data_IF_234319672074
#
_entry.id   IF_234319672074
#
_cell.length_a   1.000
_cell.length_b   1.000
_cell.length_c   1.000
_cell.angle_alpha   90.00
_cell.angle_beta   90.00
_cell.angle_gamma   90.00
#
_symmetry.space_group_name_H-M   'P 1'
#
loop_
_entity.id
_entity.type
_entity.pdbx_description
1 polymer ?
#
# COMPACT_ATOMS: atom_id res chain seq x y z
N UNK A 1 3.53 72.42 32.99
CA UNK A 1 2.67 71.81 32.52
C UNK A 1 3.59 70.92 31.73
N UNK A 2 4.23 70.16 31.71
CA UNK A 2 4.05 68.74 32.35
C UNK A 2 2.71 67.31 31.76
N UNK A 3 3.52 66.47 31.63
CA UNK A 3 3.07 65.11 31.65
C UNK A 3 2.29 64.66 30.37
N UNK A 4 2.71 63.38 30.07
CA UNK A 4 2.28 62.56 28.95
C UNK A 4 2.34 62.52 27.64
N UNK A 5 3.11 61.86 26.48
CA UNK A 5 2.51 60.04 26.72
C UNK A 5 4.02 59.41 26.18
N UNK A 6 5.11 58.50 27.01
CA UNK A 6 6.03 57.68 26.49
C UNK A 6 5.49 56.90 25.99
N UNK A 7 4.81 56.16 25.07
CA UNK A 7 4.44 55.34 24.54
C UNK A 7 5.81 54.00 24.09
N UNK A 8 6.46 53.41 24.93
CA UNK A 8 7.69 52.22 25.42
C UNK A 8 6.72 50.83 23.96
N UNK A 9 6.68 51.37 22.95
CA UNK A 9 6.45 49.80 22.17
C UNK A 9 7.57 49.04 22.33
N UNK A 10 7.65 48.00 23.40
CA UNK A 10 7.58 46.41 23.73
C UNK A 10 7.33 45.97 22.16
N UNK A 11 8.20 45.68 21.70
CA UNK A 11 8.56 44.62 20.59
C UNK A 11 8.67 43.42 21.38
N UNK A 12 8.40 42.53 21.34
CA UNK A 12 8.46 41.43 22.16
C UNK A 12 8.76 40.99 20.81
N UNK A 13 9.91 40.60 21.21
CA UNK A 13 10.70 39.39 19.73
C UNK A 13 10.11 38.33 19.81
N UNK A 14 9.12 38.56 19.23
CA UNK A 14 8.76 36.94 18.71
C UNK A 14 9.56 36.33 17.73
N UNK A 15 10.34 35.13 17.99
CA UNK A 15 11.66 34.34 17.52
C UNK A 15 10.57 33.99 15.62
N UNK A 16 11.08 34.27 14.79
CA UNK A 16 10.21 34.13 13.60
C UNK A 16 10.35 32.58 14.12
N UNK A 17 9.08 31.64 14.43
CA UNK A 17 8.86 30.27 13.68
C UNK A 17 9.46 29.88 12.83
N UNK A 18 10.28 29.11 12.60
CA UNK A 18 10.67 28.38 11.77
C UNK A 18 9.90 27.89 10.46
N UNK A 19 9.64 28.75 9.94
CA UNK A 19 8.84 28.15 8.05
C UNK A 19 9.46 27.12 7.84
N UNK A 20 8.57 26.27 8.69
CA UNK A 20 9.07 24.78 8.25
C UNK A 20 9.19 24.54 6.65
N UNK A 21 10.38 24.18 5.64
CA UNK A 21 10.17 24.22 4.36
C UNK A 21 8.87 23.18 3.96
N UNK A 22 8.03 23.81 2.78
CA UNK A 22 7.01 22.68 2.44
C UNK A 22 7.62 21.77 2.14
N UNK A 23 6.60 20.65 2.10
CA UNK A 23 6.63 19.27 1.67
C UNK A 23 6.82 19.04 0.06
N UNK A 24 7.65 18.25 -0.36
CA UNK A 24 7.39 18.13 -1.64
C UNK A 24 6.72 16.79 -2.12
N UNK A 25 6.03 16.64 -2.97
CA UNK A 25 5.08 15.65 -3.34
C UNK A 25 5.21 15.35 -4.94
N UNK A 26 5.71 14.13 -5.32
CA UNK A 26 5.87 13.79 -6.84
C UNK A 26 4.69 13.26 -6.71
N UNK A 27 3.68 13.47 -7.82
CA UNK A 27 2.05 13.02 -8.30
C UNK A 27 2.92 12.08 -9.31
N UNK A 28 3.12 10.67 -9.20
CA UNK A 28 3.33 9.40 -10.14
C UNK A 28 2.30 9.14 -11.12
N UNK A 29 2.61 8.59 -12.31
CA UNK A 29 1.21 8.58 -13.13
C UNK A 29 0.26 7.38 -12.52
N UNK A 30 -1.18 7.59 -12.64
CA UNK A 30 -2.05 6.62 -12.05
C UNK A 30 -2.30 5.49 -12.23
N UNK A 31 -2.75 4.57 -11.23
CA UNK A 31 -2.96 2.80 -11.71
C UNK A 31 -4.31 2.80 -11.89
N UNK A 32 -4.36 3.09 -13.51
CA UNK A 32 -5.77 2.95 -13.90
C UNK A 32 -6.52 1.42 -14.27
N UNK A 33 -7.49 0.65 -14.38
CA UNK A 33 -7.99 -0.22 -14.88
C UNK A 33 -9.20 0.04 -15.06
N UNK A 34 -9.78 -0.38 -16.35
CA UNK A 34 -11.43 -0.01 -17.35
C UNK A 34 -11.73 1.40 -16.92
N UNK A 35 -10.76 2.75 -16.85
CA UNK A 35 -11.08 4.15 -16.87
C UNK A 35 -10.99 4.77 -17.70
N UNK A 36 -11.87 5.32 -18.39
CA UNK A 36 -11.60 6.31 -19.23
C UNK A 36 -10.23 7.03 -19.49
N UNK A 37 -9.83 7.37 -20.33
CA UNK A 37 -8.20 8.23 -20.15
C UNK A 37 -8.59 9.91 -19.59
N UNK A 38 -9.87 10.26 -20.11
CA UNK A 38 -10.34 11.79 -19.54
C UNK A 38 -10.45 11.93 -18.15
N UNK A 39 -10.86 11.09 -17.82
CA UNK A 39 -11.50 10.99 -16.24
C UNK A 39 -10.21 10.71 -15.50
N UNK A 40 -9.24 10.19 -15.82
CA UNK A 40 -7.65 9.82 -15.36
C UNK A 40 -6.99 10.83 -15.66
N UNK A 41 -6.73 11.64 -16.59
CA UNK A 41 -6.71 12.64 -16.18
C UNK A 41 -6.66 14.18 -15.47
N UNK A 42 -8.30 14.31 -15.58
CA UNK A 42 -9.20 14.98 -14.83
C UNK A 42 -9.02 14.98 -13.26
N UNK A 43 -8.88 13.35 -12.84
CA UNK A 43 -8.62 13.20 -11.40
C UNK A 43 -7.50 13.32 -11.11
N UNK A 44 -6.15 13.14 -11.91
CA UNK A 44 -4.81 13.63 -11.85
C UNK A 44 -4.68 15.24 -11.31
N UNK A 45 -5.35 15.75 -12.13
CA UNK A 45 -5.00 17.32 -12.49
C UNK A 45 -6.02 18.12 -10.60
N UNK A 46 -7.31 17.54 -10.48
CA UNK A 46 -7.96 18.09 -9.25
C UNK A 46 -6.87 17.43 -8.03
N UNK A 47 -6.24 16.03 -7.80
CA UNK A 47 -5.19 15.84 -6.90
C UNK A 47 -4.28 16.62 -6.57
N UNK A 48 -3.26 17.30 -7.97
CA UNK A 48 -2.80 17.74 -7.77
C UNK A 48 -2.87 19.20 -7.03
N UNK A 49 -4.29 20.10 -7.77
CA UNK A 49 -4.91 21.30 -7.24
C UNK A 49 -5.40 21.10 -5.66
N UNK A 50 -6.26 19.82 -5.02
CA UNK A 50 -6.13 19.70 -3.95
C UNK A 50 -4.74 19.65 -3.26
N UNK A 51 -3.79 19.04 -3.21
CA UNK A 51 -2.36 19.18 -2.85
C UNK A 51 -1.61 20.60 -2.35
N UNK A 52 -1.91 21.24 -3.92
CA UNK A 52 -1.31 22.72 -3.70
C UNK A 52 -2.26 23.47 -2.61
N UNK A 53 -3.31 23.50 -2.82
CA UNK A 53 -4.05 24.13 -1.71
C UNK A 53 -3.70 23.85 -0.04
N UNK A 54 -3.38 22.91 -0.16
CA UNK A 54 -2.94 22.05 1.18
C UNK A 54 -1.20 22.65 1.21
N UNK A 55 -0.79 23.15 0.49
CA UNK A 55 0.52 23.69 0.73
C UNK A 55 1.80 22.90 0.79
N UNK A 56 1.18 21.35 -0.06
CA UNK A 56 2.70 20.86 -0.86
C UNK A 56 3.44 21.55 -1.96
N UNK A 57 4.69 21.41 -2.38
CA UNK A 57 5.05 21.11 -3.38
C UNK A 57 4.80 20.40 -4.60
N UNK A 58 3.98 20.55 -5.47
CA UNK A 58 3.64 19.36 -6.06
C UNK A 58 4.15 19.48 -7.56
N UNK A 59 5.02 18.08 -8.03
CA UNK A 59 5.94 18.09 -9.04
C UNK A 59 4.66 16.89 -9.98
N UNK A 60 4.41 16.98 -10.84
CA UNK A 60 3.63 16.21 -12.01
C UNK A 60 4.52 15.22 -12.85
N UNK A 61 4.55 13.88 -12.67
CA UNK A 61 5.48 12.92 -13.60
C UNK A 61 5.44 13.73 -14.98
N UNK A 62 4.23 14.62 -15.50
CA UNK A 62 4.62 15.32 -16.96
C UNK A 62 5.54 16.28 -17.09
N UNK A 63 5.77 17.15 -15.42
CA UNK A 63 7.02 18.24 -15.84
C UNK A 63 8.08 17.63 -15.31
N UNK A 64 8.13 16.74 -14.30
CA UNK A 64 9.92 15.65 -14.83
C UNK A 64 10.11 14.88 -15.62
N UNK A 65 9.04 15.01 -16.60
CA UNK A 65 9.64 14.09 -18.27
C UNK A 65 10.14 15.40 -18.92
N UNK A 66 9.95 16.53 -18.59
CA UNK A 66 10.23 17.46 -19.50
C UNK A 66 11.81 18.16 -18.77
N UNK A 67 11.85 17.64 -17.52
CA UNK A 67 13.08 18.68 -17.22
C UNK A 67 14.35 17.17 -16.87
N UNK A 68 14.33 15.90 -17.19
CA UNK A 68 14.75 14.74 -17.69
C UNK A 68 15.47 14.72 -18.73
N UNK A 69 16.39 14.50 -19.23
CA UNK A 69 17.54 14.17 -20.17
C UNK A 69 16.76 13.01 -20.81
N UNK A 70 17.35 12.82 -22.34
CA UNK A 70 15.96 11.75 -22.93
C UNK A 70 16.85 10.57 -22.38
N UNK A 71 17.97 10.09 -21.91
CA UNK A 71 18.40 9.05 -21.47
C UNK A 71 17.79 8.15 -19.79
N UNK A 72 17.46 9.50 -19.29
CA UNK A 72 17.38 9.10 -18.42
C UNK A 72 15.51 9.05 -17.89
N UNK A 73 14.96 10.06 -19.03
CA UNK A 73 13.77 10.03 -19.15
C UNK A 73 13.09 8.50 -19.18
N UNK A 74 13.71 7.30 -19.84
CA UNK A 74 13.22 6.40 -20.18
C UNK A 74 13.45 5.34 -19.14
N UNK A 75 14.46 5.47 -18.28
CA UNK A 75 14.68 4.81 -16.88
C UNK A 75 13.77 5.08 -15.64
N UNK A 76 13.53 6.62 -15.92
CA UNK A 76 12.43 7.19 -15.07
C UNK A 76 11.21 6.40 -15.08
N UNK A 77 10.75 6.80 -16.27
CA UNK A 77 9.59 6.51 -17.07
C UNK A 77 8.64 5.32 -17.27
N UNK A 78 9.89 4.57 -17.38
CA UNK A 78 9.70 3.19 -18.25
C UNK A 78 9.62 2.35 -16.91
N UNK A 79 10.34 2.32 -15.91
CA UNK A 79 10.05 1.28 -14.76
C UNK A 79 8.79 0.84 -14.09
N UNK A 80 8.65 -0.05 -13.69
CA UNK A 80 7.41 -0.60 -12.91
C UNK A 80 7.47 0.62 -11.60
N UNK A 81 6.60 0.82 -11.76
CA UNK A 81 5.89 1.78 -9.89
C UNK A 81 5.72 1.13 -9.64
N UNK A 82 4.84 -0.12 -9.09
CA UNK A 82 4.83 -1.05 -8.49
C UNK A 82 5.87 -1.48 -7.33
N UNK A 83 7.54 -1.63 -8.40
CA UNK A 83 8.77 -1.73 -7.44
C UNK A 83 9.10 -0.18 -6.65
N UNK A 84 9.55 -1.06 -5.52
CA UNK A 84 10.21 0.13 -4.64
C UNK A 84 11.42 0.92 -4.98
N UNK A 85 12.19 0.25 -6.14
CA UNK A 85 13.34 0.82 -6.41
C UNK A 85 12.65 1.75 -7.56
N UNK A 86 12.27 1.93 -8.15
CA UNK A 86 11.59 2.44 -9.15
C UNK A 86 10.87 3.93 -8.80
N UNK A 87 10.05 3.84 -7.26
CA UNK A 87 9.90 5.07 -6.40
C UNK A 87 10.62 6.06 -6.09
N UNK A 88 11.69 5.01 -5.02
CA UNK A 88 12.65 5.64 -4.80
C UNK A 88 13.54 6.68 -6.20
N UNK A 89 13.83 5.82 -7.45
CA UNK A 89 14.23 6.28 -8.13
C UNK A 89 13.49 7.61 -9.05
N UNK A 90 12.56 7.53 -9.18
CA UNK A 90 11.09 8.49 -9.40
C UNK A 90 11.35 10.13 -8.59
N UNK A 91 11.33 9.76 -7.19
CA UNK A 91 11.22 10.33 -6.34
C UNK A 91 12.50 11.46 -6.09
N UNK A 92 13.51 10.87 -6.22
CA UNK A 92 15.10 11.43 -5.94
C UNK A 92 15.04 12.24 -7.25
N UNK A 93 14.77 11.61 -8.97
CA UNK A 93 14.76 12.41 -9.80
C UNK A 93 13.86 13.72 -9.80
N UNK A 94 12.23 13.54 -8.68
CA UNK A 94 11.89 14.73 -8.39
C UNK A 94 12.50 15.52 -7.85
N UNK A 95 13.67 15.05 -6.81
CA UNK A 95 13.55 15.73 -5.14
C UNK A 95 11.88 16.22 -4.30
N UNK A 96 11.68 14.78 -4.32
CA UNK A 96 10.31 14.79 -3.72
C UNK A 96 10.55 14.18 -2.19
N UNK A 97 9.55 14.65 -1.10
CA UNK A 97 9.71 13.60 0.06
C UNK A 97 9.04 12.45 -0.09
N UNK A 98 7.80 12.78 -1.15
CA UNK A 98 7.02 11.43 -1.09
C UNK A 98 6.71 11.34 -2.77
N UNK A 99 6.64 10.08 -3.09
CA UNK A 99 5.77 9.81 -4.26
C UNK A 99 4.24 9.26 -4.16
N UNK A 100 3.25 9.99 -4.64
CA UNK A 100 1.83 9.26 -4.77
C UNK A 100 1.29 9.14 -5.93
N UNK A 101 0.50 7.94 -5.77
CA UNK A 101 0.44 7.66 -6.81
C UNK A 101 -1.46 7.42 -6.49
N UNK A 102 -1.83 7.76 -7.52
CA UNK A 102 -3.96 7.67 -7.45
C UNK A 102 -4.28 6.35 -7.91
N UNK A 103 -4.92 5.63 -7.61
CA UNK A 103 -5.56 4.06 -8.18
C UNK A 103 -7.23 4.53 -8.22
N UNK A 104 -7.60 4.00 -9.73
CA UNK A 104 -8.96 4.34 -10.28
C UNK A 104 -9.22 2.99 -10.48
N UNK A 105 -10.35 2.46 -10.56
CA UNK A 105 -10.32 0.65 -11.11
C UNK A 105 -11.83 1.05 -11.19
N UNK A 106 -12.50 0.59 -12.42
CA UNK A 106 -13.91 0.78 -12.83
C UNK A 106 -14.26 -0.84 -12.78
N UNK A 107 -15.65 -1.10 -11.74
CA UNK A 107 -16.40 -1.94 -11.32
C UNK A 107 -17.46 -1.95 -11.86
N UNK A 108 -18.66 -3.39 -11.81
CA UNK A 108 -19.86 -3.15 -12.38
C UNK A 108 -20.89 -2.18 -11.24
N UNK A 109 -20.53 -1.81 -9.91
CA UNK A 109 -21.29 -1.37 -9.46
C UNK A 109 -20.60 0.51 -9.05
N UNK A 110 -20.22 0.61 -9.74
CA UNK A 110 -19.22 1.76 -9.67
C UNK A 110 -17.69 2.11 -9.78
N UNK A 111 -17.04 3.15 -9.33
CA UNK A 111 -15.11 3.17 -9.41
C UNK A 111 -15.11 2.92 -7.95
N UNK A 112 -13.73 2.34 -7.56
CA UNK A 112 -12.79 2.29 -6.24
C UNK A 112 -11.82 3.22 -6.79
N UNK A 113 -11.60 4.15 -6.05
CA UNK A 113 -10.63 5.65 -5.99
C UNK A 113 -9.81 5.66 -5.14
N UNK A 114 -8.67 5.76 -4.86
CA UNK A 114 -7.57 5.85 -3.58
C UNK A 114 -6.67 6.39 -3.90
N UNK A 115 -5.70 6.84 -2.85
CA UNK A 115 -3.97 7.39 -3.18
C UNK A 115 -3.60 6.44 -2.14
N UNK A 116 -2.31 6.22 -2.43
CA UNK A 116 -1.27 5.43 -1.90
C UNK A 116 -0.15 7.06 -1.87
N UNK A 117 0.66 6.90 -0.74
CA UNK A 117 1.42 8.18 -0.14
C UNK A 117 2.93 6.98 0.05
N UNK A 118 4.00 6.95 -0.92
CA UNK A 118 5.66 6.25 -0.51
C UNK A 118 6.36 6.95 -0.33
N UNK A 119 7.50 6.76 0.89
CA UNK A 119 8.21 7.66 1.21
C UNK A 119 9.10 7.72 0.22
N UNK A 120 9.87 8.60 -0.30
CA UNK A 120 10.95 8.23 -1.72
C UNK A 120 12.44 7.78 -1.11
N UNK A 121 12.46 7.83 0.42
CA UNK A 121 13.98 7.08 0.77
C UNK A 121 14.04 6.16 0.58
N UNK A 122 12.85 5.31 1.30
CA UNK A 122 12.94 3.54 0.96
C UNK A 122 11.70 2.77 0.18
N UNK A 123 10.91 3.79 -0.07
CA UNK A 123 9.85 2.78 -0.85
C UNK A 123 8.62 2.28 0.17
N UNK A 124 8.82 2.92 1.47
CA UNK A 124 8.05 1.96 1.98
C UNK A 124 6.45 3.00 1.52
N UNK A 125 5.38 2.31 1.80
CA UNK A 125 3.80 2.89 2.24
C UNK A 125 3.86 3.65 3.36
N UNK A 126 3.47 4.85 3.20
CA UNK A 126 3.56 5.80 4.63
C UNK A 126 1.83 5.79 4.74
N UNK A 127 1.01 5.43 4.15
CA UNK A 127 -0.32 5.97 3.73
C UNK A 127 -0.88 5.48 2.55
N UNK A 128 -1.89 4.76 3.00
CA UNK A 128 -3.21 4.42 1.96
C UNK A 128 -4.95 4.80 2.06
N UNK A 129 -5.33 5.14 1.47
CA UNK A 129 -7.15 5.39 1.68
C UNK A 129 -8.01 5.18 0.35
N UNK A 130 -8.56 4.39 0.33
CA UNK A 130 -9.52 4.05 -0.76
C UNK A 130 -10.80 4.00 -0.30
N UNK A 131 -11.86 4.52 -0.89
CA UNK A 131 -13.32 4.85 -1.55
C UNK A 131 -13.91 3.77 -2.66
N UNK A 132 -14.37 2.82 -1.96
CA UNK A 132 -14.94 1.65 -3.19
C UNK A 132 -16.54 2.47 -3.67
N UNK A 133 -16.99 1.65 -4.58
CA UNK A 133 -18.77 2.11 -5.12
C UNK A 133 -19.13 3.56 -5.19
N UNK A 134 -17.99 4.41 -5.48
CA UNK A 134 -18.27 5.45 -5.64
C UNK A 134 -18.70 5.94 -7.40
N UNK A 135 -19.78 6.69 -7.72
CA UNK A 135 -19.96 6.92 -8.93
C UNK A 135 -19.06 7.68 -9.86
N UNK A 136 -19.94 8.02 -10.83
CA UNK A 136 -18.83 9.07 -11.31
C UNK A 136 -18.87 10.61 -11.08
N UNK A 137 -20.11 11.11 -10.36
CA UNK A 137 -20.17 11.90 -10.51
C UNK A 137 -19.85 12.61 -8.96
N UNK A 138 -19.34 11.56 -8.73
CA UNK A 138 -18.97 11.10 -6.75
C UNK A 138 -17.14 11.38 -6.94
N UNK A 139 -16.81 11.15 -8.33
CA UNK A 139 -15.46 10.84 -7.87
C UNK A 139 -14.43 11.56 -7.59
N UNK A 140 -14.62 12.96 -7.71
CA UNK A 140 -14.12 14.17 -7.11
C UNK A 140 -14.12 14.25 -5.92
N UNK A 141 -15.43 14.15 -5.21
CA UNK A 141 -15.40 14.34 -3.93
C UNK A 141 -14.95 13.34 -2.60
N UNK A 142 -14.90 11.93 -3.26
CA UNK A 142 -13.95 10.82 -2.92
C UNK A 142 -12.56 10.87 -2.93
N UNK A 143 -12.14 11.50 -4.34
CA UNK A 143 -11.04 11.89 -4.21
C UNK A 143 -10.71 12.95 -3.36
N UNK A 144 -10.89 13.73 -2.95
CA UNK A 144 -10.45 15.06 -1.80
C UNK A 144 -10.77 14.06 -1.04
N UNK A 145 -11.60 13.69 -0.27
CA UNK A 145 -11.69 12.78 0.99
C UNK A 145 -10.19 11.76 1.17
N UNK A 146 -9.74 11.08 0.48
CA UNK A 146 -8.53 10.17 0.29
C UNK A 146 -8.10 11.04 0.24
N UNK A 147 -7.33 12.31 -0.49
CA UNK A 147 -6.67 13.30 -0.23
C UNK A 147 -5.89 13.78 1.23
N UNK A 148 -7.11 14.05 1.56
CA UNK A 148 -7.39 14.62 3.13
C UNK A 148 -6.91 13.87 3.89
N UNK A 149 -7.37 12.54 4.01
CA UNK A 149 -6.83 11.24 4.51
C UNK A 149 -5.54 10.68 4.30
N UNK A 150 -4.60 11.32 3.33
CA UNK A 150 -3.28 10.55 3.10
C UNK A 150 -2.59 11.40 3.57
N UNK A 151 -3.00 12.57 3.43
CA UNK A 151 -1.87 14.01 3.90
C UNK A 151 -1.70 14.84 5.36
N UNK A 152 -2.53 13.79 5.78
CA UNK A 152 -2.93 13.87 6.86
C UNK A 152 -1.62 12.76 7.84
N UNK A 153 -1.53 11.71 7.71
CA UNK A 153 -0.87 10.62 7.64
C UNK A 153 0.33 10.55 7.22
N UNK A 154 1.01 11.42 6.25
CA UNK A 154 1.68 11.90 5.50
C UNK A 154 2.41 13.26 6.35
N UNK A 155 2.10 13.72 6.82
CA UNK A 155 2.62 15.14 7.32
C UNK A 155 3.29 14.61 9.18
N UNK A 156 2.19 13.81 9.52
CA UNK A 156 2.80 12.99 10.67
C UNK A 156 3.72 12.28 10.77
N UNK A 157 3.66 11.38 9.35
CA UNK A 157 4.83 10.42 9.63
C UNK A 157 6.31 10.75 9.32
N UNK A 158 6.22 11.95 8.00
CA UNK A 158 7.25 12.80 7.64
C UNK A 158 7.90 13.86 9.11
N UNK A 159 6.95 14.59 9.75
CA UNK A 159 6.75 15.51 10.80
C UNK A 159 6.64 14.88 11.54
N UNK A 160 7.19 14.02 12.56
CA UNK A 160 6.88 13.43 14.11
C UNK A 160 6.67 14.60 14.90
N UNK A 161 5.92 15.51 15.32
CA UNK A 161 5.89 16.28 16.01
C UNK A 161 6.78 15.64 17.49
N UNK A 162 7.90 16.62 17.78
CA UNK A 162 8.24 16.41 19.06
C UNK A 162 7.76 15.99 19.80
N UNK A 163 7.76 15.09 20.57
CA UNK A 163 6.94 14.66 21.93
C UNK A 163 7.04 16.14 22.98
N UNK A 164 5.55 16.93 23.11
CA UNK A 164 5.96 18.01 24.40
C UNK A 164 7.30 17.34 25.43
N UNK A 165 8.19 18.06 25.09
CA UNK A 165 9.38 17.57 26.43
C UNK A 165 8.64 17.83 27.43
N UNK A 166 8.08 16.65 28.51
CA UNK A 166 7.55 16.45 29.35
C UNK A 166 8.38 17.01 30.45
N UNK A 167 8.65 18.10 30.44
CA UNK A 167 9.48 18.56 31.73
C UNK A 167 9.79 17.82 32.73
N UNK A 168 10.93 17.51 33.03
CA UNK A 168 10.87 16.16 33.85
C UNK A 168 10.06 17.35 35.29
N UNK A 169 9.35 16.40 36.16
CA UNK A 169 8.69 16.80 37.35
C UNK A 169 10.04 17.20 38.12
N UNK A 170 9.89 18.30 38.70
CA UNK A 170 11.08 18.28 39.32
C UNK A 170 11.71 17.05 40.22
N UNK A 171 12.62 16.94 40.75
CA UNK A 171 12.92 15.68 41.64
C UNK A 171 12.27 15.82 42.60
N UNK A 172 11.30 14.85 42.72
CA UNK A 172 10.69 14.59 44.10
C UNK A 172 11.39 13.46 44.63
N UNK A 173 11.86 13.72 45.75
CA UNK A 173 12.58 12.84 46.90
C UNK A 173 11.61 11.13 46.93
N UNK A 174 11.92 10.37 46.16
CA UNK A 174 11.00 9.20 45.79
C UNK A 174 11.27 8.61 47.41
N UNK A 175 10.70 8.33 48.44
CA UNK A 175 10.65 7.35 49.57
C UNK A 175 10.93 6.12 48.86
N UNK A 176 12.31 5.76 50.00
CA UNK A 176 12.66 4.39 49.63
C UNK A 176 11.26 3.16 49.84
N UNK A 177 10.85 3.17 48.68
CA UNK A 177 10.06 1.68 48.76
C UNK A 177 10.85 0.05 48.87
N UNK A 178 10.78 -0.45 50.20
CA UNK A 178 11.27 -1.27 50.59
C UNK A 178 10.94 -2.44 49.57
N UNK A 179 11.58 -3.10 48.86
CA UNK A 179 11.97 -4.54 47.90
C UNK A 179 10.75 -5.49 48.59
N UNK A 180 10.15 -5.36 48.21
CA UNK A 180 9.13 -6.80 47.64
C UNK A 180 9.67 -7.69 47.07
N UNK A 181 9.45 -9.27 47.81
CA UNK A 181 9.90 -10.51 46.87
C UNK A 181 9.61 -10.74 45.45
N UNK A 182 10.22 -10.65 44.72
CA UNK A 182 9.42 -10.81 43.27
C UNK A 182 9.38 -13.21 43.26
N UNK A 183 7.73 -12.62 43.03
CA UNK A 183 7.28 -14.17 43.16
C UNK A 183 6.84 -15.02 41.94
N UNK A 184 8.07 -16.11 41.32
CA UNK A 184 8.50 -17.00 40.18
C UNK A 184 6.94 -17.09 39.46
N UNK A 185 6.95 -16.24 38.21
CA UNK A 185 5.56 -16.22 38.10
C UNK A 185 5.64 -17.72 37.26
N UNK A 186 4.49 -18.62 37.19
CA UNK A 186 4.16 -20.09 36.92
C UNK A 186 4.51 -19.97 35.23
N UNK A 187 5.47 -20.74 34.37
CA UNK A 187 5.17 -20.67 33.01
C UNK A 187 4.33 -21.74 32.61
N UNK A 188 3.18 -21.36 32.34
CA UNK A 188 1.92 -21.43 31.72
C UNK A 188 2.38 -22.67 30.72
N UNK A 189 2.18 -24.00 30.74
CA UNK A 189 2.65 -25.11 30.17
C UNK A 189 1.62 -24.76 28.85
N UNK A 190 2.04 -24.79 27.64
CA UNK A 190 2.06 -24.82 26.01
C UNK A 190 0.72 -25.61 25.90
N UNK A 191 -0.49 -25.76 25.79
CA UNK A 191 -1.39 -26.72 25.36
C UNK A 191 -1.29 -26.60 23.60
N UNK A 192 -0.62 -28.16 23.60
CA UNK A 192 -0.53 -29.13 22.43
C UNK A 192 -1.22 -28.62 21.46
N UNK A 193 -1.63 -28.01 20.18
CA UNK A 193 -1.68 -28.30 19.30
C UNK A 193 -1.75 -29.69 18.58
N UNK A 194 -2.96 -30.22 18.28
CA UNK A 194 -2.81 -31.36 17.63
C UNK A 194 -2.16 -31.71 16.44
N UNK A 195 -0.92 -32.81 15.85
CA UNK A 195 0.24 -32.18 15.34
C UNK A 195 -0.28 -32.32 13.88
N UNK A 196 -1.82 -32.44 13.70
CA UNK A 196 -1.83 -32.33 12.33
C UNK A 196 -2.91 -31.80 11.34
N UNK A 197 -3.12 -30.53 12.59
CA UNK A 197 -3.97 -29.05 11.88
C UNK A 197 -3.31 -28.65 10.65
N UNK A 198 -2.01 -28.71 10.75
CA UNK A 198 -1.07 -27.95 9.21
C UNK A 198 -1.33 -28.88 8.20
N UNK A 199 -2.17 -30.11 8.08
CA UNK A 199 -1.75 -30.55 6.69
C UNK A 199 -2.78 -30.08 5.73
N UNK A 200 -4.04 -29.68 6.20
CA UNK A 200 -5.10 -28.98 5.34
C UNK A 200 -4.44 -27.73 4.88
N UNK A 201 -3.73 -26.62 5.42
CA UNK A 201 -3.17 -25.80 5.17
C UNK A 201 -1.94 -25.96 4.38
N UNK A 202 -1.03 -26.84 4.79
CA UNK A 202 0.42 -27.18 3.91
C UNK A 202 -0.12 -27.21 2.06
N UNK A 203 -1.35 -28.44 2.57
CA UNK A 203 -1.83 -29.01 1.04
C UNK A 203 -2.65 -28.24 0.34
N UNK A 204 -3.31 -27.12 1.00
CA UNK A 204 -3.78 -25.76 0.30
C UNK A 204 -2.79 -25.12 -0.26
N UNK A 205 -1.65 -24.72 0.04
CA UNK A 205 -0.94 -24.08 -0.05
C UNK A 205 -0.37 -24.60 -1.35
N UNK A 206 0.42 -25.63 -1.24
CA UNK A 206 0.58 -26.67 -2.52
C UNK A 206 0.09 -26.41 -4.04
N UNK A 207 -1.64 -26.84 -3.71
CA UNK A 207 -1.94 -26.62 -4.64
C UNK A 207 -2.50 -25.49 -5.41
N UNK A 208 -2.67 -24.28 -4.35
CA UNK A 208 -2.54 -23.19 -5.34
C UNK A 208 -1.35 -22.81 -5.84
N UNK A 209 -0.21 -23.28 -5.86
CA UNK A 209 1.13 -22.84 -6.36
C UNK A 209 0.90 -23.81 -7.85
N UNK A 210 0.53 -24.91 -7.54
CA UNK A 210 0.52 -25.50 -8.71
C UNK A 210 -0.82 -24.92 -9.91
N UNK A 211 -1.55 -24.92 -9.38
CA UNK A 211 -3.04 -24.09 -10.12
C UNK A 211 -2.03 -22.54 -10.74
N UNK A 212 -1.23 -22.03 -9.98
CA UNK A 212 -0.49 -20.67 -10.30
C UNK A 212 0.37 -20.75 -11.84
N UNK A 213 1.17 -22.61 -11.59
CA UNK A 213 2.08 -22.52 -12.72
C UNK A 213 1.42 -23.27 -14.10
N UNK A 214 0.27 -23.63 -13.91
CA UNK A 214 -0.63 -24.17 -15.06
C UNK A 214 -1.06 -22.82 -15.83
N UNK A 215 -1.85 -22.13 -14.99
CA UNK A 215 -2.38 -20.81 -15.45
C UNK A 215 -1.48 -19.98 -16.15
N UNK A 216 -0.04 -19.91 -15.55
CA UNK A 216 1.24 -19.26 -16.34
C UNK A 216 1.80 -19.62 -18.21
N UNK A 217 1.32 -21.54 -18.02
CA UNK A 217 1.92 -21.76 -18.96
C UNK A 217 0.71 -21.80 -19.87
N UNK A 218 -0.40 -21.93 -19.18
CA UNK A 218 -1.79 -21.50 -20.42
C UNK A 218 -1.53 -20.02 -20.97
N UNK A 219 -1.27 -19.05 -20.16
CA UNK A 219 -0.63 -17.47 -20.90
C UNK A 219 0.03 -17.41 -22.08
N UNK A 220 1.50 -18.48 -21.91
CA UNK A 220 2.40 -18.51 -22.64
C UNK A 220 1.87 -19.56 -23.85
N UNK A 221 0.97 -20.23 -23.90
CA UNK A 221 0.94 -21.37 -24.93
C UNK A 221 -0.07 -20.09 -25.93
N UNK A 222 -1.43 -18.77 -25.10
CA UNK A 222 -2.09 -18.20 -25.77
C UNK A 222 -0.98 -17.12 -26.85
N UNK A 223 0.00 -16.83 -25.83
CA UNK A 223 0.96 -15.85 -26.55
C UNK A 223 1.46 -16.59 -28.25
N UNK A 224 1.88 -17.56 -27.87
CA UNK A 224 2.27 -18.65 -29.00
C UNK A 224 1.20 -18.70 -29.96
N UNK A 225 -0.27 -18.97 -29.93
CA UNK A 225 -1.36 -18.59 -30.81
C UNK A 225 -1.11 -17.26 -31.24
N UNK A 226 -1.35 -16.43 -30.55
CA UNK A 226 -1.60 -14.99 -31.10
C UNK A 226 -0.56 -14.71 -32.05
N UNK A 227 0.77 -14.87 -31.58
CA UNK A 227 1.69 -14.87 -32.34
C UNK A 227 1.80 -14.98 -33.57
N UNK A 228 0.80 -15.99 -34.08
CA UNK A 228 0.79 -16.75 -35.36
C UNK A 228 2.41 -17.39 -35.10
N UNK A 229 2.78 -17.96 -34.41
CA UNK A 229 4.29 -18.70 -34.24
C UNK A 229 3.48 -20.69 -34.54
N UNK A 230 2.98 -20.61 -35.69
CA UNK A 230 2.50 -22.06 -35.68
C UNK A 230 2.33 -22.32 -37.37
N UNK A 231 3.22 -23.13 -37.08
CA UNK A 231 4.11 -23.77 -38.88
C UNK A 231 2.80 -24.53 -39.59
N UNK A 232 1.75 -25.23 -38.39
CA UNK A 232 0.62 -25.66 -39.59
C UNK A 232 -0.67 -25.87 -38.63
N UNK A 233 -1.57 -25.86 -39.63
CA UNK A 233 -2.88 -26.00 -38.46
C UNK A 233 -2.89 -27.02 -37.64
N UNK A 234 -2.23 -28.51 -37.79
CA UNK A 234 -2.29 -29.26 -36.72
C UNK A 234 -1.56 -28.87 -35.86
N UNK A 235 -0.68 -28.38 -35.52
CA UNK A 235 -0.29 -27.73 -34.21
C UNK A 235 -0.96 -26.43 -33.55
N UNK A 236 -1.96 -25.87 -34.64
CA UNK A 236 -2.36 -25.04 -33.77
C UNK A 236 -3.58 -25.45 -32.88
N UNK A 237 -4.58 -26.81 -33.42
CA UNK A 237 -5.67 -27.76 -32.69
C UNK A 237 -4.61 -28.30 -31.44
N UNK A 238 -3.78 -28.63 -31.76
CA UNK A 238 -2.65 -29.23 -30.74
C UNK A 238 -2.26 -28.15 -29.36
N UNK A 239 -2.37 -26.90 -29.38
CA UNK A 239 -2.00 -25.92 -28.72
C UNK A 239 -3.37 -25.45 -28.22
N UNK A 240 -4.20 -25.29 -29.02
CA UNK A 240 -6.02 -25.21 -28.70
C UNK A 240 -6.00 -25.97 -27.01
N UNK A 241 -6.07 -27.46 -27.49
CA UNK A 241 -6.32 -28.54 -26.47
C UNK A 241 -5.53 -28.58 -25.62
N UNK A 242 -4.38 -28.45 -25.68
CA UNK A 242 -3.23 -28.14 -24.67
C UNK A 242 -3.73 -26.83 -22.99
N UNK A 243 -4.02 -25.79 -24.05
CA UNK A 243 -4.52 -24.72 -23.51
C UNK A 243 -5.70 -25.20 -22.56
N UNK A 244 -6.84 -25.88 -23.68
CA UNK A 244 -8.07 -26.06 -22.36
C UNK A 244 -7.69 -26.61 -21.17
N UNK A 245 -6.96 -27.81 -21.61
CA UNK A 245 -6.47 -28.69 -20.77
C UNK A 245 -5.80 -27.95 -19.35
N UNK A 246 -4.97 -26.75 -19.63
CA UNK A 246 -4.00 -26.46 -18.58
C UNK A 246 -5.06 -25.52 -17.77
N UNK A 247 -6.43 -24.98 -18.82
CA UNK A 247 -7.25 -23.69 -17.90
C UNK A 247 -8.26 -24.90 -17.01
N UNK A 248 -8.51 -26.29 -17.97
CA UNK A 248 -9.22 -26.85 -16.55
C UNK A 248 -8.82 -27.29 -15.70
N UNK A 249 -7.67 -27.69 -15.92
CA UNK A 249 -6.64 -28.12 -14.30
C UNK A 249 -6.26 -26.63 -13.64
N UNK A 250 -6.46 -26.02 -13.92
CA UNK A 250 -6.13 -24.58 -13.27
C UNK A 250 -6.95 -24.02 -11.97
N UNK A 251 -8.42 -24.34 -12.81
CA UNK A 251 -9.59 -23.92 -12.27
C UNK A 251 -9.77 -25.08 -11.02
N UNK A 252 -9.82 -26.58 -11.48
CA UNK A 252 -9.87 -27.19 -10.41
C UNK A 252 -8.89 -27.24 -9.65
N UNK A 253 -7.75 -27.17 -9.37
CA UNK A 253 -6.17 -26.82 -8.36
C UNK A 253 -6.73 -25.18 -8.06
N UNK A 254 -7.20 -23.89 -8.43
CA UNK A 254 -7.55 -23.26 -7.82
C UNK A 254 -9.15 -23.10 -6.45
N UNK A 255 -9.83 -24.05 -7.58
CA UNK A 255 -11.04 -24.22 -6.49
C UNK A 255 -10.26 -25.26 -5.37
N UNK A 256 -9.81 -26.64 -5.42
CA UNK A 256 -9.84 -27.20 -4.32
C UNK A 256 -8.70 -26.56 -3.16
N UNK A 257 -7.71 -25.80 -3.84
CA UNK A 257 -7.11 -24.50 -3.16
C UNK A 257 -7.91 -24.00 -2.33
N UNK A 258 -8.72 -23.38 -2.54
CA UNK A 258 -9.25 -22.08 -2.02
C UNK A 258 -10.28 -22.87 -1.03
N UNK A 259 -11.22 -23.87 -1.31
CA UNK A 259 -11.45 -24.76 -0.64
C UNK A 259 -10.93 -24.99 0.64
N UNK A 260 -9.50 -25.40 0.42
CA UNK A 260 -8.99 -26.27 1.47
C UNK A 260 -8.14 -25.21 2.61
N UNK A 261 -7.89 -23.40 2.00
CA UNK A 261 -7.93 -22.35 3.22
C UNK A 261 -9.04 -21.84 3.73
N UNK A 262 -10.43 -21.96 2.92
CA UNK A 262 -11.71 -21.67 3.69
C UNK A 262 -12.18 -22.27 4.64
N UNK A 263 -11.59 -23.57 4.74
CA UNK A 263 -12.03 -24.48 5.78
C UNK A 263 -11.33 -24.64 6.71
N UNK A 264 -9.23 -24.35 6.28
CA UNK A 264 -8.98 -24.14 7.08
C UNK A 264 -9.21 -23.13 8.62
N UNK A 265 -9.24 -21.82 7.46
CA UNK A 265 -9.81 -21.02 8.51
C UNK A 265 -11.22 -20.64 9.27
N UNK A 266 -12.01 -21.50 8.59
CA UNK A 266 -12.86 -22.13 9.47
C UNK A 266 -12.49 -22.74 10.82
N UNK A 267 -11.74 -24.03 10.82
CA UNK A 267 -11.42 -24.65 12.10
C UNK A 267 -10.77 -23.90 13.00
N UNK A 268 -9.67 -22.63 12.10
CA UNK A 268 -9.03 -21.96 13.25
C UNK A 268 -9.92 -20.98 13.92
N UNK A 269 -10.97 -20.01 13.49
CA UNK A 269 -11.91 -19.48 13.63
C UNK A 269 -12.82 -20.42 15.04
N UNK A 270 -12.90 -22.11 14.79
CA UNK A 270 -14.16 -22.44 15.91
C UNK A 270 -13.17 -23.07 16.85
N UNK A 271 -12.05 -23.00 16.63
CA UNK A 271 -10.90 -23.49 18.00
C UNK A 271 -10.73 -22.84 19.11
N UNK A 272 -11.24 -21.76 18.78
CA UNK A 272 -11.34 -20.72 19.77
C UNK A 272 -10.52 -20.00 20.57
N UNK A 273 -9.13 -20.24 20.21
CA UNK A 273 -7.43 -19.93 20.66
C UNK A 273 -7.86 -18.50 21.53
N UNK A 274 -8.00 -18.30 22.79
CA UNK A 274 -8.46 -17.58 23.87
C UNK A 274 -7.28 -15.89 23.50
N UNK A 275 -7.93 -14.67 23.61
CA UNK A 275 -7.34 -13.49 23.55
C UNK A 275 -5.93 -13.53 23.28
N UNK A 276 -4.77 -13.98 23.65
CA UNK A 276 -3.60 -13.90 23.69
C UNK A 276 -3.00 -13.47 22.49
N UNK A 277 -2.43 -12.51 21.98
CA UNK A 277 -1.51 -12.37 20.69
C UNK A 277 -1.74 -13.21 19.25
N UNK A 278 -2.49 -12.91 18.43
CA UNK A 278 -2.39 -14.02 17.21
C UNK A 278 -1.23 -12.54 16.60
N UNK A 279 -0.14 -13.36 16.36
CA UNK A 279 1.29 -12.27 15.66
C UNK A 279 1.10 -12.51 14.00
N UNK A 280 -0.32 -13.27 13.75
CA UNK A 280 0.00 -13.63 12.59
C UNK A 280 -1.50 -14.21 11.95
N UNK A 281 -1.13 -13.20 10.73
CA UNK A 281 -3.07 -12.47 10.12
C UNK A 281 -2.94 -13.47 8.15
N UNK A 282 -3.15 -14.29 7.95
CA UNK A 282 -3.28 -14.39 6.58
C UNK A 282 -4.09 -14.13 5.52
N UNK A 283 -3.21 -13.32 4.74
CA UNK A 283 -4.29 -12.62 3.41
C UNK A 283 -4.56 -13.19 2.35
N UNK A 284 -5.61 -13.13 1.62
CA UNK A 284 -5.95 -13.47 0.07
C UNK A 284 -6.09 -12.51 -0.36
N UNK A 285 -5.69 -12.04 -1.99
CA UNK A 285 -6.29 -11.08 -2.69
C UNK A 285 -6.08 -12.21 -4.39
N UNK A 286 -6.76 -11.53 -5.06
CA UNK A 286 -7.32 -12.15 -5.83
C UNK A 286 -6.48 -10.83 -7.08
N UNK A 287 -5.82 -11.22 -8.08
CA UNK A 287 -5.29 -9.88 -9.03
C UNK A 287 -5.61 -10.66 -10.45
N UNK A 288 -5.78 -10.14 -11.45
CA UNK A 288 -5.63 -9.73 -12.88
C UNK A 288 -4.19 -11.17 -12.97
N UNK A 289 -4.53 -11.75 -13.09
CA UNK A 289 -3.50 -12.92 -13.14
C UNK A 289 -3.31 -14.21 -12.48
N UNK A 290 -4.20 -13.97 -11.36
CA UNK A 290 -4.03 -15.51 -10.45
C UNK A 290 -4.12 -14.93 -8.91
N UNK A 291 -4.47 -15.73 -7.83
CA UNK A 291 -5.01 -15.29 -6.74
C UNK A 291 -3.15 -15.62 -5.97
N UNK A 292 -3.33 -14.66 -5.03
CA UNK A 292 -1.97 -14.58 -3.92
C UNK A 292 -2.57 -14.87 -2.31
N UNK A 293 -1.70 -15.39 -2.06
CA UNK A 293 -1.81 -15.70 -0.25
C UNK A 293 -0.68 -15.16 0.12
N UNK A 294 -0.91 -14.56 1.06
CA UNK A 294 0.42 -14.24 1.85
C UNK A 294 -0.22 -14.00 3.12
N UNK A 295 1.21 -14.30 4.34
CA UNK A 295 0.74 -14.32 5.59
C UNK A 295 1.65 -13.21 6.38
N UNK A 296 0.97 -11.79 6.87
CA UNK A 296 1.02 -11.25 7.31
C UNK A 296 1.61 -11.30 8.64
N UNK A 297 2.71 -10.94 9.88
CA UNK A 297 3.01 -11.52 10.82
C UNK A 297 4.46 -11.25 11.18
N UNK A 298 5.04 -11.57 12.16
CA UNK A 298 6.09 -12.04 12.57
C UNK A 298 6.14 -13.10 12.83
N UNK A 299 7.59 -14.07 11.97
CA UNK A 299 7.58 -15.11 12.40
C UNK A 299 8.34 -15.27 14.14
N UNK A 300 7.59 -16.45 14.71
CA UNK A 300 8.98 -16.40 16.16
C UNK A 300 10.59 -16.66 15.72
#
# INVERSE_FOLDING_TARGET
MFLTLLATLVVLGQAPASSEAPLTVLIAPPEAAGVPSHIVSFAQEHVSEQLKTQGFQVVRASDLSQQLPPAQRKTVLGCNRLEAACRITMGEAAQADVVLITELVQFLSGYRVGLKAYATRDGELLSEHYVPGVHEDQLLDALTESSEKVVTQVRQALRPVAAPVVQAPPPTKQPVQPLQPTRPEVTATRSGAPGLAWVPAAGGAVLLGVGTYFYLQAGADYRKLKEMNVTGPEDGAALVQSGKRSQLLSQGAFALGAAGVVTTGLIYLLSGKGEGEQKVRPTASVLNGGGVVGVAGTLP
#
